data_IF_495073961759
#
_entry.id   IF_495073961759
#
_cell.length_a   1.000
_cell.length_b   1.000
_cell.length_c   1.000
_cell.angle_alpha   90.00
_cell.angle_beta   90.00
_cell.angle_gamma   90.00
#
_symmetry.space_group_name_H-M   'P 1'
#
loop_
_entity.id
_entity.type
_entity.pdbx_description
1 polymer ?
#
# COMPACT_ATOMS: atom_id res chain seq x y z
N UNK A 1 61.85 -8.94 -66.41
CA UNK A 1 62.48 -9.37 -65.02
C UNK A 1 62.87 -7.81 -64.53
N UNK A 2 62.99 -8.23 -63.15
CA UNK A 2 63.44 -7.51 -61.95
C UNK A 2 63.03 -6.14 -62.12
N UNK A 3 62.11 -5.45 -61.21
CA UNK A 3 62.20 -5.03 -59.54
C UNK A 3 62.71 -3.75 -59.11
N UNK A 4 61.66 -2.59 -59.07
CA UNK A 4 61.15 -1.89 -57.82
C UNK A 4 62.38 -0.67 -57.71
N UNK A 5 61.89 0.82 -57.08
CA UNK A 5 60.60 0.61 -56.27
C UNK A 5 59.82 2.03 -56.70
N UNK A 6 58.84 2.29 -56.26
CA UNK A 6 58.28 3.40 -56.61
C UNK A 6 57.76 3.99 -55.26
N UNK A 7 57.50 5.10 -54.53
CA UNK A 7 57.34 5.73 -53.10
C UNK A 7 55.57 5.54 -53.31
N UNK A 8 55.35 5.24 -52.08
CA UNK A 8 53.73 5.87 -50.95
C UNK A 8 53.80 6.59 -50.06
N UNK A 9 52.93 7.53 -50.28
CA UNK A 9 52.61 8.81 -49.77
C UNK A 9 51.99 8.28 -48.11
N UNK A 10 51.87 9.19 -47.56
CA UNK A 10 51.22 8.94 -45.54
C UNK A 10 50.11 9.77 -46.28
N UNK A 11 49.14 8.70 -45.45
CA UNK A 11 48.12 9.42 -44.89
C UNK A 11 47.43 8.78 -43.84
N UNK A 12 47.57 9.54 -42.50
CA UNK A 12 47.36 9.07 -41.09
C UNK A 12 45.44 8.71 -40.87
N UNK A 13 45.14 7.91 -40.19
CA UNK A 13 44.05 7.95 -39.85
C UNK A 13 44.35 7.64 -38.15
N UNK A 14 43.97 8.60 -37.42
CA UNK A 14 44.28 8.29 -36.19
C UNK A 14 43.06 7.83 -35.35
N UNK A 15 43.14 6.59 -34.73
CA UNK A 15 42.20 6.29 -33.87
C UNK A 15 41.33 6.89 -32.59
N UNK A 16 40.36 7.46 -33.00
CA UNK A 16 39.87 8.21 -31.41
C UNK A 16 38.97 7.35 -31.37
N UNK A 17 39.48 6.72 -30.10
CA UNK A 17 38.56 5.66 -29.16
C UNK A 17 37.62 6.27 -28.40
N UNK A 18 36.23 7.17 -29.24
CA UNK A 18 35.51 7.29 -27.80
C UNK A 18 35.45 6.51 -27.12
N UNK A 19 36.09 6.66 -25.32
CA UNK A 19 35.35 5.81 -24.14
C UNK A 19 34.18 6.39 -23.55
N UNK A 20 32.86 5.58 -24.35
CA UNK A 20 31.93 6.17 -22.97
C UNK A 20 31.86 5.44 -22.10
N UNK A 21 32.08 6.12 -21.14
CA UNK A 21 31.94 6.19 -19.73
C UNK A 21 30.69 6.50 -19.42
N UNK A 22 29.86 5.17 -19.30
CA UNK A 22 28.33 5.13 -18.80
C UNK A 22 29.31 4.72 -17.33
N UNK A 23 29.02 5.56 -16.52
CA UNK A 23 29.19 5.70 -15.23
C UNK A 23 27.84 5.84 -14.36
N UNK A 24 27.29 4.38 -14.37
CA UNK A 24 26.54 3.77 -13.35
C UNK A 24 27.18 3.94 -11.96
N UNK A 25 26.18 5.16 -11.63
CA UNK A 25 26.06 6.04 -10.15
C UNK A 25 25.35 4.74 -9.71
N UNK A 26 25.84 3.39 -8.86
CA UNK A 26 25.81 2.86 -7.50
C UNK A 26 25.71 3.91 -6.58
N UNK A 27 24.84 5.00 -6.19
CA UNK A 27 24.64 5.31 -5.20
C UNK A 27 24.55 4.26 -3.92
N UNK A 28 25.27 3.71 -3.44
CA UNK A 28 24.49 2.78 -2.26
C UNK A 28 23.79 3.60 -1.17
N UNK A 29 22.34 3.50 -1.78
CA UNK A 29 21.82 3.68 -0.72
C UNK A 29 21.56 2.46 0.53
N UNK A 30 21.59 2.50 1.44
CA UNK A 30 21.47 2.22 2.77
C UNK A 30 20.18 1.29 2.40
N UNK A 31 20.16 -0.29 2.49
CA UNK A 31 19.36 -0.60 1.66
C UNK A 31 17.76 -0.90 2.88
N UNK A 32 16.84 -0.31 2.66
CA UNK A 32 15.49 -0.41 3.10
C UNK A 32 15.37 -1.75 3.65
N UNK A 33 15.50 -2.43 5.19
CA UNK A 33 15.23 -3.44 5.80
C UNK A 33 13.99 -3.16 7.08
N UNK A 34 12.89 -4.04 6.53
CA UNK A 34 11.19 -4.20 6.92
C UNK A 34 12.20 -4.37 8.33
N UNK A 35 10.99 -3.68 9.06
CA UNK A 35 11.32 -3.81 10.85
C UNK A 35 9.98 -4.56 11.71
N UNK A 36 9.81 -5.40 12.14
CA UNK A 36 8.04 -6.00 12.61
C UNK A 36 8.42 -4.60 13.71
N UNK A 37 6.92 -4.60 13.31
CA UNK A 37 6.22 -3.23 14.08
C UNK A 37 5.79 -3.48 15.40
N UNK A 38 6.34 -3.12 16.73
CA UNK A 38 5.93 -2.82 18.24
C UNK A 38 5.50 -4.66 18.77
N UNK A 39 6.65 -4.98 18.17
CA UNK A 39 6.68 -6.87 18.75
C UNK A 39 6.43 -6.83 19.79
N UNK A 40 5.58 -8.17 19.95
CA UNK A 40 4.86 -8.32 21.40
C UNK A 40 3.73 -7.56 22.41
N UNK A 41 3.41 -6.36 21.75
CA UNK A 41 2.56 -5.29 21.89
C UNK A 41 1.50 -5.44 20.47
N UNK A 42 1.45 -5.30 19.49
CA UNK A 42 0.78 -4.73 18.28
C UNK A 42 1.31 -6.65 17.51
N UNK A 43 2.52 -6.91 16.95
CA UNK A 43 2.81 -7.74 16.19
C UNK A 43 2.97 -8.65 17.53
N UNK A 44 2.55 -9.98 17.16
CA UNK A 44 2.20 -11.33 18.57
C UNK A 44 1.67 -12.80 17.58
N UNK A 45 1.13 -13.03 18.55
CA UNK A 45 0.65 -14.74 17.52
C UNK A 45 -0.13 -14.59 16.89
N UNK A 46 -1.16 -13.43 16.56
CA UNK A 46 -2.57 -13.44 16.04
C UNK A 46 -2.16 -12.90 14.70
N UNK A 47 -2.87 -13.39 13.56
CA UNK A 47 -2.56 -12.83 12.41
C UNK A 47 -3.03 -11.07 12.40
N UNK A 48 -2.03 -10.49 12.32
CA UNK A 48 -2.13 -8.53 12.11
C UNK A 48 -2.56 -7.93 10.58
N UNK A 49 -3.47 -7.47 10.05
CA UNK A 49 -3.83 -6.85 9.11
C UNK A 49 -3.41 -5.39 8.92
N UNK A 50 -3.97 -4.22 8.42
CA UNK A 50 -3.33 -3.21 7.70
C UNK A 50 -3.35 -1.67 8.81
N UNK A 51 -2.68 -1.52 8.92
CA UNK A 51 -2.54 -0.69 9.99
C UNK A 51 -2.69 1.03 9.96
N UNK A 52 -3.42 2.17 10.47
CA UNK A 52 -3.50 3.49 10.42
C UNK A 52 -2.83 4.16 11.52
N UNK A 53 -2.20 5.33 11.07
CA UNK A 53 -1.62 5.85 12.13
C UNK A 53 -2.21 7.45 12.40
N UNK A 54 -2.68 7.89 13.43
CA UNK A 54 -3.23 9.14 13.45
C UNK A 54 -1.78 10.35 12.74
N UNK A 55 -2.30 11.80 12.67
CA UNK A 55 -0.92 12.31 11.63
C UNK A 55 0.15 12.78 13.45
N UNK A 56 -0.29 12.58 14.37
CA UNK A 56 1.34 12.99 15.77
C UNK A 56 1.43 11.15 15.79
N UNK A 57 1.33 10.58 14.91
CA UNK A 57 2.27 9.23 15.29
C UNK A 57 1.82 8.15 16.95
N UNK A 58 0.86 9.13 17.74
CA UNK A 58 0.24 8.63 18.27
C UNK A 58 -0.68 7.88 18.70
N UNK A 59 -1.47 7.50 17.75
CA UNK A 59 -2.52 6.59 17.92
C UNK A 59 -2.28 5.72 16.54
N UNK A 60 -2.59 4.28 16.35
CA UNK A 60 -2.43 3.27 15.65
C UNK A 60 -4.11 2.83 16.17
N UNK A 61 -4.70 2.27 14.91
CA UNK A 61 -5.70 1.43 14.33
C UNK A 61 -5.26 0.86 13.82
N UNK A 62 -5.49 -0.72 14.00
CA UNK A 62 -4.95 -2.04 12.88
C UNK A 62 -6.31 -2.96 13.21
N UNK A 63 -5.68 -3.58 11.87
CA UNK A 63 -6.74 -4.99 11.90
C UNK A 63 -5.86 -6.36 12.51
N UNK A 64 -7.06 -7.59 13.24
CA UNK A 64 -6.57 -7.94 13.82
C UNK A 64 -7.39 -9.49 13.43
N UNK A 65 -6.89 -10.85 12.52
CA UNK A 65 -7.42 -11.65 12.76
C UNK A 65 -7.81 -12.69 13.54
N UNK A 66 -9.31 -13.31 13.84
CA UNK A 66 -9.32 -14.42 14.60
C UNK A 66 -10.21 -15.45 13.76
N UNK A 67 -9.40 -16.65 13.03
CA UNK A 67 -9.85 -17.08 12.34
C UNK A 67 -10.64 -16.52 11.19
N UNK A 68 -11.74 -16.71 10.82
CA UNK A 68 -12.42 -16.06 10.32
C UNK A 68 -13.63 -14.68 10.38
N UNK A 69 -12.80 -14.13 11.56
CA UNK A 69 -13.17 -12.80 11.99
C UNK A 69 -12.25 -11.94 11.65
N UNK A 70 -12.05 -10.80 11.43
CA UNK A 70 -11.40 -9.64 11.73
C UNK A 70 -11.91 -8.62 12.63
N UNK A 71 -11.10 -8.24 13.42
CA UNK A 71 -11.83 -6.75 14.42
C UNK A 71 -10.02 -5.71 14.40
N UNK A 72 -10.97 -4.57 13.90
CA UNK A 72 -10.60 -3.65 14.46
C UNK A 72 -9.45 -3.20 16.05
N UNK A 73 -8.26 -3.24 15.97
CA UNK A 73 -7.86 -2.50 17.37
C UNK A 73 -7.57 -1.38 17.54
N UNK A 74 -7.31 -0.37 18.59
CA UNK A 74 -6.27 0.79 18.85
C UNK A 74 -5.34 0.51 20.08
N UNK A 75 -4.32 0.82 19.54
CA UNK A 75 -3.41 1.30 20.63
C UNK A 75 -2.89 2.79 20.71
N UNK A 76 -2.14 3.22 22.02
CA UNK A 76 -1.96 4.53 21.76
C UNK A 76 -0.35 4.24 22.35
N UNK A 77 0.48 5.34 21.61
CA UNK A 77 1.89 5.74 22.33
C UNK A 77 2.14 6.42 23.33
N UNK A 78 2.41 5.64 24.47
CA UNK A 78 2.20 6.60 26.28
C UNK A 78 4.04 6.83 26.66
N UNK A 79 4.65 7.37 26.77
CA UNK A 79 5.95 7.14 27.51
C UNK A 79 6.85 6.46 26.04
N UNK A 80 6.55 6.73 25.21
CA UNK A 80 7.49 5.84 23.71
C UNK A 80 7.13 4.76 23.33
N UNK A 81 6.35 4.40 24.29
CA UNK A 81 6.03 2.79 24.33
C UNK A 81 4.34 2.56 23.54
N UNK A 82 4.19 1.48 23.17
CA UNK A 82 3.04 1.47 22.40
C UNK A 82 1.73 0.76 23.89
N UNK A 83 0.67 1.20 23.79
CA UNK A 83 -0.04 0.29 25.21
C UNK A 83 -0.32 -0.85 24.66
N UNK A 84 -1.56 -1.34 25.42
CA UNK A 84 -1.74 -2.61 25.09
C UNK A 84 -2.94 -2.71 24.43
N UNK A 85 -3.38 -3.16 22.94
CA UNK A 85 -4.18 -2.89 21.97
C UNK A 85 -5.60 -3.23 22.90
N UNK A 86 -6.75 -2.37 22.71
CA UNK A 86 -8.01 -2.69 22.73
C UNK A 86 -8.75 -2.35 21.75
N UNK A 87 -9.99 -3.32 21.80
CA UNK A 87 -10.77 -3.76 20.08
C UNK A 87 -11.32 -1.84 20.03
N UNK A 88 -11.57 -1.51 18.87
CA UNK A 88 -11.82 0.14 18.66
C UNK A 88 -13.41 -0.34 18.66
N UNK A 89 -13.90 1.47 19.39
CA UNK A 89 -15.05 1.30 19.80
C UNK A 89 -16.19 1.06 18.80
N UNK A 90 -15.82 1.07 17.69
CA UNK A 90 -16.67 1.20 16.14
C UNK A 90 -16.99 -0.45 15.97
N UNK A 91 -16.15 -0.99 16.15
CA UNK A 91 -15.55 -2.66 15.73
C UNK A 91 -15.97 -3.77 17.07
N UNK A 92 -15.48 -4.83 16.61
CA UNK A 92 -15.92 -6.29 17.39
C UNK A 92 -17.49 -6.68 16.91
N UNK A 93 -17.94 -6.40 15.95
CA UNK A 93 -19.70 -7.05 16.01
C UNK A 93 -19.30 -7.28 14.52
N UNK A 94 -18.89 -6.67 13.82
CA UNK A 94 -18.58 -7.49 12.09
C UNK A 94 -17.14 -7.15 11.78
N UNK A 95 -17.11 -8.03 10.64
CA UNK A 95 -15.61 -7.98 10.05
C UNK A 95 -15.21 -7.07 9.51
N UNK A 96 -14.60 -6.25 9.96
CA UNK A 96 -13.51 -5.19 10.31
C UNK A 96 -12.18 -4.89 9.72
N UNK A 97 -12.18 -4.25 8.79
CA UNK A 97 -10.38 -4.55 8.36
C UNK A 97 -10.01 -3.25 7.84
N UNK A 98 -8.50 -3.45 7.09
CA UNK A 98 -8.31 -1.99 6.00
C UNK A 98 -8.17 -0.94 6.43
N UNK A 99 -7.82 -0.43 7.84
CA UNK A 99 -8.26 1.06 8.14
C UNK A 99 -7.23 2.27 7.45
N UNK A 100 -7.46 3.47 6.99
CA UNK A 100 -6.97 4.42 6.44
C UNK A 100 -7.44 5.56 7.18
N UNK A 101 -6.35 6.45 7.71
CA UNK A 101 -6.48 7.65 8.18
C UNK A 101 -6.57 8.55 7.33
N UNK A 102 -7.23 9.73 7.29
CA UNK A 102 -7.63 10.80 6.83
C UNK A 102 -5.83 11.91 7.08
N UNK A 103 -5.76 12.30 5.97
CA UNK A 103 -3.96 12.51 6.40
C UNK A 103 -4.09 13.94 7.59
N UNK A 104 -5.50 14.59 7.85
CA UNK A 104 -5.24 15.60 9.08
C UNK A 104 -6.03 15.25 10.22
N UNK A 105 -5.98 13.64 10.37
CA UNK A 105 -6.60 13.18 11.38
C UNK A 105 -8.15 13.11 11.84
N UNK A 106 -8.62 13.86 11.07
CA UNK A 106 -10.34 13.92 10.78
C UNK A 106 -11.59 13.15 11.25
N UNK A 107 -10.88 11.94 10.12
CA UNK A 107 -11.99 10.78 10.05
C UNK A 107 -10.94 9.69 9.67
N UNK A 108 -11.28 8.51 9.97
CA UNK A 108 -10.49 6.99 9.52
C UNK A 108 -11.95 6.31 8.52
N UNK A 109 -11.38 5.91 7.49
CA UNK A 109 -12.26 4.70 6.58
C UNK A 109 -11.84 3.54 6.99
N UNK A 110 -12.81 2.13 7.13
CA UNK A 110 -12.40 1.04 7.40
C UNK A 110 -13.46 0.50 6.20
N UNK A 111 -12.98 -1.35 6.34
CA UNK A 111 -13.78 -2.39 5.53
C UNK A 111 -14.59 -2.66 6.26
N UNK A 112 -15.61 -2.91 5.74
CA UNK A 112 -16.60 -3.59 6.65
C UNK A 112 -17.87 -4.51 6.14
N UNK A 113 -18.00 -5.15 6.32
CA UNK A 113 -19.55 -6.28 5.99
C UNK A 113 -20.67 -6.10 6.31
N UNK A 114 -20.98 -5.28 7.79
CA UNK A 114 -22.22 -4.68 8.22
C UNK A 114 -23.18 -4.16 7.36
N UNK A 115 -24.32 -4.61 7.67
CA UNK A 115 -25.84 -4.57 6.92
C UNK A 115 -25.79 -3.12 6.79
N UNK A 116 -26.36 -2.71 5.36
CA UNK A 116 -26.58 -1.33 4.47
C UNK A 116 -27.84 -0.64 5.77
N UNK A 117 -28.65 -1.49 6.41
CA UNK A 117 -30.14 -1.48 6.71
C UNK A 117 -29.78 -1.99 8.41
N UNK A 118 -30.27 -0.84 9.50
CA UNK A 118 -29.55 -1.65 10.63
C UNK A 118 -30.75 -2.83 10.96
N UNK A 119 -30.20 -3.69 11.75
CA UNK A 119 -30.42 -5.14 11.95
C UNK A 119 -30.77 -5.89 11.09
N UNK A 120 -30.38 -5.61 9.77
CA UNK A 120 -29.85 -6.55 8.61
C UNK A 120 -29.04 -7.65 8.68
N UNK A 121 -28.77 -8.22 7.82
CA UNK A 121 -27.81 -9.11 7.24
C UNK A 121 -26.17 -8.44 6.95
N UNK A 122 -25.41 -9.49 7.80
CA UNK A 122 -24.04 -9.03 6.84
C UNK A 122 -24.24 -9.15 5.47
N UNK A 123 -23.46 -8.22 4.88
CA UNK A 123 -22.75 -8.22 3.14
C UNK A 123 -22.55 -9.78 2.41
N UNK A 124 -22.65 -10.04 1.88
CA UNK A 124 -22.58 -11.13 0.85
C UNK A 124 -21.71 -10.50 -0.28
N UNK A 125 -20.88 -11.32 -0.57
CA UNK A 125 -19.67 -10.92 -1.72
C UNK A 125 -20.66 -11.97 -2.88
N UNK A 126 -20.04 -11.30 -4.24
CA UNK A 126 -20.59 -12.28 -5.18
C UNK A 126 -19.58 -11.99 -6.09
N UNK A 127 -19.15 -13.32 -6.45
CA UNK A 127 -17.97 -13.88 -7.21
C UNK A 127 -18.19 -13.40 -8.49
N UNK A 128 -17.90 -14.03 -9.66
CA UNK A 128 -17.09 -13.28 -10.97
C UNK A 128 -18.22 -14.25 -11.37
N UNK A 129 -18.18 -16.08 -11.21
CA UNK A 129 -19.36 -16.52 -11.15
C UNK A 129 -20.95 -16.58 -11.20
N UNK A 130 -21.30 -15.49 -10.01
CA UNK A 130 -22.56 -15.32 -9.80
C UNK A 130 -22.87 -16.00 -8.39
N UNK A 131 -21.59 -16.53 -7.96
CA UNK A 131 -22.09 -17.12 -6.38
C UNK A 131 -21.63 -16.11 -5.62
N UNK A 132 -22.31 -16.59 -4.34
CA UNK A 132 -22.98 -15.99 -3.06
C UNK A 132 -22.02 -16.35 -2.20
N UNK A 133 -21.19 -15.63 -1.67
CA UNK A 133 -20.37 -16.03 -0.34
C UNK A 133 -20.51 -15.13 0.97
N UNK A 134 -21.94 -16.17 1.62
CA UNK A 134 -22.15 -15.37 2.78
C UNK A 134 -21.77 -14.38 3.33
N UNK A 135 -21.86 -13.13 3.92
CA UNK A 135 -21.03 -12.69 5.15
C UNK A 135 -19.71 -12.05 5.06
N UNK A 136 -19.37 -12.12 3.19
CA UNK A 136 -18.35 -11.76 3.16
C UNK A 136 -17.92 -10.58 2.20
N UNK A 137 -19.28 -10.16 2.13
CA UNK A 137 -19.44 -9.05 1.24
C UNK A 137 -18.69 -7.60 1.96
N UNK A 138 -18.12 -6.37 1.26
CA UNK A 138 -17.63 -5.56 2.09
C UNK A 138 -17.62 -4.09 1.14
N UNK A 139 -17.65 -2.99 2.06
CA UNK A 139 -18.07 -1.78 1.82
C UNK A 139 -16.79 -0.72 2.60
N UNK A 140 -16.96 0.22 1.78
CA UNK A 140 -15.98 1.41 3.03
C UNK A 140 -16.92 1.99 3.80
N UNK A 141 -17.02 2.18 4.78
CA UNK A 141 -17.15 2.69 5.67
C UNK A 141 -16.42 4.18 6.27
N UNK A 142 -16.65 4.74 7.06
CA UNK A 142 -16.02 6.24 7.77
C UNK A 142 -16.20 6.34 9.12
N UNK A 143 -15.36 6.59 9.96
CA UNK A 143 -15.80 7.11 11.48
C UNK A 143 -15.20 8.78 11.39
N UNK A 144 -16.13 9.26 12.14
CA UNK A 144 -15.41 10.83 12.11
C UNK A 144 -14.74 10.44 13.63
N UNK A 145 -13.84 11.15 13.95
CA UNK A 145 -12.80 11.43 14.75
C UNK A 145 -13.28 12.78 15.69
N UNK A 146 -13.09 12.49 17.12
CA UNK A 146 -13.76 13.84 17.70
C UNK A 146 -12.81 13.91 19.23
N UNK A 147 -11.36 14.37 19.02
CA UNK A 147 -10.87 14.37 20.07
C UNK A 147 -10.12 13.17 20.19
N UNK A 148 -9.95 12.16 21.14
CA UNK A 148 -10.08 10.88 21.43
C UNK A 148 -10.64 10.03 21.29
N UNK A 149 -12.04 10.45 20.65
CA UNK A 149 -13.11 9.97 20.75
C UNK A 149 -13.54 9.16 19.19
N UNK A 150 -14.20 8.48 18.46
CA UNK A 150 -14.83 7.99 17.61
C UNK A 150 -16.16 8.31 17.64
N UNK A 151 -16.97 8.66 16.62
CA UNK A 151 -18.17 8.84 16.19
C UNK A 151 -18.90 7.45 15.35
N UNK A 152 -20.25 7.55 15.11
CA UNK A 152 -21.28 6.39 14.58
C UNK A 152 -20.29 5.79 13.14
N UNK A 153 -19.92 4.85 13.15
CA UNK A 153 -19.43 4.36 11.36
C UNK A 153 -20.89 4.66 10.72
N UNK A 154 -20.29 5.64 9.16
CA UNK A 154 -21.25 6.13 8.48
C UNK A 154 -20.68 5.18 6.99
N UNK A 155 -21.98 4.94 6.53
CA UNK A 155 -21.30 3.94 4.40
C UNK A 155 -20.89 5.17 4.23
N UNK A 156 -19.49 5.07 3.27
CA UNK A 156 -19.75 5.86 1.73
C UNK A 156 -20.72 5.50 1.02
N UNK A 157 -21.00 6.74 0.21
CA UNK A 157 -21.86 6.93 -1.05
C UNK A 157 -22.20 5.40 -2.15
N UNK A 158 -23.33 5.07 -2.64
CA UNK A 158 -23.03 3.74 -3.69
C UNK A 158 -21.90 4.15 -4.78
N UNK A 159 -21.81 5.65 -5.08
CA UNK A 159 -20.69 6.53 -6.11
C UNK A 159 -19.69 5.71 -5.68
N UNK A 160 -18.93 5.31 -4.33
CA UNK A 160 -17.76 4.72 -4.11
C UNK A 160 -18.39 2.91 -3.86
N UNK A 161 -18.94 2.44 -2.92
CA UNK A 161 -19.49 1.53 -2.48
C UNK A 161 -20.34 0.67 -3.83
N UNK A 162 -20.01 0.72 -5.13
CA UNK A 162 -20.95 -0.28 -6.54
C UNK A 162 -21.15 -1.39 -6.49
N UNK A 163 -20.71 -1.75 -5.94
CA UNK A 163 -20.58 -3.60 -5.65
C UNK A 163 -20.08 -3.54 -3.95
N UNK A 164 -20.67 -5.21 -3.75
CA UNK A 164 -19.78 -5.67 -1.77
C UNK A 164 -18.74 -6.12 -2.16
N UNK A 165 -17.74 -5.69 -2.96
CA UNK A 165 -15.91 -5.86 -3.41
C UNK A 165 -15.14 -4.83 -3.26
N UNK A 166 -15.40 -3.58 -2.41
CA UNK A 166 -14.90 -2.38 -2.19
C UNK A 166 -13.88 -2.89 -1.13
N UNK A 167 -12.63 -2.19 -1.17
CA UNK A 167 -11.66 -2.69 -0.21
C UNK A 167 -10.34 -1.60 -0.29
N UNK A 168 -9.32 -1.88 0.98
CA UNK A 168 -8.48 -1.29 1.10
C UNK A 168 -8.20 0.17 0.46
N UNK A 169 -8.46 1.47 1.29
CA UNK A 169 -9.14 2.00 1.28
C UNK A 169 -7.87 3.30 1.66
N UNK A 170 -7.67 4.63 0.78
CA UNK A 170 -6.25 5.12 1.23
C UNK A 170 -6.79 6.77 0.96
N UNK A 171 -6.44 7.66 1.70
CA UNK A 171 -7.24 8.89 1.70
C UNK A 171 -5.81 9.94 1.51
N UNK A 172 -6.20 10.67 0.51
CA UNK A 172 -5.48 11.83 0.33
C UNK A 172 -6.12 12.94 0.67
N UNK A 173 -5.03 14.17 0.93
CA UNK A 173 -5.49 15.33 1.72
C UNK A 173 -6.50 16.31 1.23
N UNK A 174 -6.68 16.54 -0.04
CA UNK A 174 -8.26 17.01 -0.62
C UNK A 174 -9.42 15.98 -0.12
N UNK A 175 -9.44 15.02 0.81
CA UNK A 175 -10.16 14.01 0.75
C UNK A 175 -10.71 13.44 0.00
N UNK A 176 -10.15 13.35 -1.47
CA UNK A 176 -10.26 11.89 -2.10
C UNK A 176 -9.76 10.57 -1.83
N UNK A 177 -9.96 9.31 -2.59
CA UNK A 177 -9.88 8.36 -1.76
C UNK A 177 -9.58 7.00 -2.93
N UNK A 178 -8.59 6.49 -2.92
CA UNK A 178 -7.85 5.25 -3.64
C UNK A 178 -8.52 4.44 -3.06
N UNK A 179 -8.79 3.47 -4.13
CA UNK A 179 -9.50 1.87 -2.93
C UNK A 179 -9.80 0.71 -4.25
N UNK A 180 -9.48 -0.50 -3.93
CA UNK A 180 -10.20 -1.81 -4.43
C UNK A 180 -11.39 -2.04 -4.65
N UNK A 181 -11.69 -2.02 -6.11
CA UNK A 181 -13.01 -2.09 -6.06
C UNK A 181 -13.33 -3.12 -7.76
N UNK A 182 -14.25 -3.94 -7.97
CA UNK A 182 -14.72 -4.50 -9.02
C UNK A 182 -15.07 -3.60 -10.31
N UNK A 183 -14.16 -3.49 -11.28
CA UNK A 183 -14.41 -2.93 -12.58
C UNK A 183 -15.92 -3.50 -13.00
N UNK A 184 -16.47 -2.25 -13.51
CA UNK A 184 -17.89 -2.99 -14.32
C UNK A 184 -17.66 -3.46 -15.36
N UNK A 185 -16.52 -3.55 -15.97
CA UNK A 185 -16.66 -3.65 -17.25
C UNK A 185 -16.64 -5.19 -17.59
N UNK A 186 -15.82 -6.18 -16.67
CA UNK A 186 -15.50 -7.53 -16.66
C UNK A 186 -15.64 -7.77 -15.44
N UNK A 187 -15.74 -7.38 -13.84
CA UNK A 187 -16.00 -7.62 -13.05
C UNK A 187 -14.74 -8.74 -12.05
N UNK A 188 -13.09 -7.50 -12.33
CA UNK A 188 -11.96 -7.78 -12.44
C UNK A 188 -11.65 -6.84 -11.24
N UNK A 189 -11.28 -7.05 -9.64
CA UNK A 189 -10.53 -6.57 -8.74
C UNK A 189 -9.38 -5.32 -9.70
N UNK A 190 -9.75 -3.80 -9.19
CA UNK A 190 -9.07 -3.20 -9.48
C UNK A 190 -8.69 -1.40 -8.98
N UNK A 191 -7.52 -0.93 -8.86
CA UNK A 191 -7.31 0.08 -7.82
C UNK A 191 -8.33 1.57 -8.84
N UNK A 192 -9.28 2.04 -8.04
CA UNK A 192 -10.15 3.35 -8.52
C UNK A 192 -9.41 4.42 -7.68
N UNK A 193 -9.59 5.67 -8.03
CA UNK A 193 -9.84 6.99 -7.29
C UNK A 193 -10.79 7.86 -7.02
N UNK A 194 -11.97 7.99 -6.24
CA UNK A 194 -13.13 8.69 -6.29
C UNK A 194 -12.43 10.34 -5.86
N UNK A 195 -12.61 11.27 -6.46
CA UNK A 195 -12.44 13.01 -6.33
C UNK A 195 -13.61 12.59 -5.27
N UNK A 196 -13.26 13.46 -3.93
CA UNK A 196 -13.94 14.44 -3.35
C UNK A 196 -13.95 16.14 -3.28
N UNK A 197 -14.77 16.61 -3.79
CA UNK A 197 -15.08 17.89 -4.20
C UNK A 197 -16.51 18.46 -3.20
N UNK A 198 -16.50 19.43 -2.66
CA UNK A 198 -17.85 20.07 -2.38
C UNK A 198 -18.69 19.36 -1.79
N UNK A 199 -18.29 18.58 -1.08
CA UNK A 199 -18.91 17.82 0.07
C UNK A 199 -19.07 16.46 -0.54
N UNK A 200 -19.08 16.12 -1.78
CA UNK A 200 -19.26 15.01 -2.53
C UNK A 200 -18.01 13.85 -3.23
N UNK A 201 -18.32 12.66 -3.47
CA UNK A 201 -17.36 12.21 -4.17
C UNK A 201 -17.89 11.86 -5.80
N UNK A 202 -16.98 12.49 -6.88
CA UNK A 202 -17.53 12.02 -7.85
C UNK A 202 -16.91 10.58 -8.52
N UNK A 203 -17.77 10.72 -9.35
CA UNK A 203 -17.76 9.09 -9.83
C UNK A 203 -15.88 8.51 -10.41
N UNK A 204 -15.92 7.46 -9.89
CA UNK A 204 -14.53 6.96 -9.64
C UNK A 204 -13.97 6.57 -10.84
N UNK A 205 -12.87 7.10 -10.85
CA UNK A 205 -11.78 6.83 -12.44
C UNK A 205 -10.76 5.64 -11.81
N UNK A 206 -10.81 4.60 -13.02
CA UNK A 206 -8.90 3.60 -12.76
C UNK A 206 -8.14 4.06 -12.93
N UNK A 207 -7.08 3.78 -11.53
CA UNK A 207 -5.78 4.11 -11.79
C UNK A 207 -5.34 3.70 -12.69
N UNK A 208 -4.12 3.91 -13.64
CA UNK A 208 -3.82 4.10 -14.37
C UNK A 208 -2.11 3.16 -13.80
N UNK A 209 -2.09 2.39 -13.26
CA UNK A 209 -0.78 2.05 -13.21
C UNK A 209 0.11 0.80 -13.31
N UNK A 210 1.16 0.82 -13.84
CA UNK A 210 2.03 -0.47 -14.38
C UNK A 210 1.46 -0.74 -15.88
N UNK A 211 1.99 -2.13 -16.27
CA UNK A 211 1.60 -2.19 -17.59
C UNK A 211 0.10 -3.19 -17.65
N UNK A 212 -0.37 -3.30 -19.02
CA UNK A 212 -1.29 -3.87 -19.04
C UNK A 212 -1.30 -5.38 -18.77
N UNK A 213 -2.23 -5.64 -17.95
CA UNK A 213 -2.10 -7.38 -17.21
C UNK A 213 -1.67 -7.65 -15.95
N UNK A 214 -0.88 -6.78 -15.47
CA UNK A 214 -0.30 -6.43 -13.90
C UNK A 214 -1.47 -6.10 -12.76
N UNK A 215 -1.59 -6.97 -11.99
CA UNK A 215 -2.57 -7.09 -10.87
C UNK A 215 -1.61 -5.80 -9.41
N UNK A 216 -2.88 -4.96 -9.56
CA UNK A 216 -2.47 -3.47 -8.73
C UNK A 216 -3.86 -3.41 -7.49
N UNK A 217 -3.04 -3.59 -6.08
CA UNK A 217 -3.95 -3.21 -5.14
C UNK A 217 -3.20 -3.07 -4.08
N UNK A 218 -4.00 -2.60 -2.61
CA UNK A 218 -4.07 -2.03 -1.25
C UNK A 218 -3.02 -0.51 -1.91
N UNK A 219 -3.41 0.20 -2.71
CA UNK A 219 -2.64 1.11 -2.65
C UNK A 219 -2.15 2.67 -1.40
N UNK A 220 -1.32 2.88 -0.54
CA UNK A 220 -1.50 3.96 0.37
C UNK A 220 -0.52 4.97 -0.49
N UNK A 221 -1.76 6.25 -0.55
CA UNK A 221 -1.41 7.90 -1.20
C UNK A 221 -0.94 8.41 -0.47
N UNK A 222 0.49 9.54 -0.84
CA UNK A 222 1.25 10.43 -0.25
C UNK A 222 -0.58 11.47 -0.33
N UNK A 223 -0.33 12.40 1.03
CA UNK A 223 -1.44 13.57 0.72
C UNK A 223 -1.39 14.39 -0.40
N UNK A 224 -0.63 14.61 -0.82
CA UNK A 224 -0.09 15.57 -1.61
C UNK A 224 -0.50 14.82 -3.45
N UNK A 225 -0.65 13.37 -3.40
CA UNK A 225 -0.74 12.51 -4.38
C UNK A 225 0.79 12.93 -5.35
N UNK A 226 1.74 13.09 -4.67
CA UNK A 226 2.82 13.20 -4.87
C UNK A 226 3.89 11.51 -5.38
N UNK A 227 3.49 10.90 -4.55
CA UNK A 227 4.10 9.17 -5.06
C UNK A 227 2.54 8.57 -4.34
N UNK A 228 2.46 7.04 -4.53
CA UNK A 228 1.57 6.27 -4.47
C UNK A 228 2.24 5.02 -3.89
N UNK A 229 2.07 4.26 -2.75
CA UNK A 229 2.44 2.51 -2.35
C UNK A 229 1.64 1.64 -2.68
N UNK A 230 2.27 0.20 -3.02
CA UNK A 230 0.72 -0.53 -3.57
C UNK A 230 1.39 -2.01 -4.07
N UNK A 231 0.69 -3.11 -3.57
CA UNK A 231 0.65 -4.11 -3.64
C UNK A 231 0.69 -4.20 -5.63
N UNK A 232 1.42 -5.30 -6.02
CA UNK A 232 1.82 -5.55 -7.26
C UNK A 232 1.78 -6.73 -7.56
N UNK A 233 1.49 -7.76 -8.79
CA UNK A 233 1.56 -8.39 -9.06
C UNK A 233 2.05 -8.37 -10.83
N UNK A 234 3.35 -8.50 -11.37
CA UNK A 234 4.07 -8.14 -12.80
C UNK A 234 2.65 -8.51 -13.49
N UNK A 235 2.47 -8.41 -15.01
CA UNK A 235 1.85 -9.17 -15.72
C UNK A 235 2.50 -10.47 -16.16
N UNK A 236 1.61 -11.66 -16.34
CA UNK A 236 2.28 -12.86 -16.34
C UNK A 236 2.47 -14.08 -15.52
N UNK A 237 3.44 -12.67 -14.16
CA UNK A 237 3.58 -13.47 -13.42
C UNK A 237 2.95 -14.39 -12.10
N UNK A 238 3.51 -15.57 -11.82
CA UNK A 238 3.07 -16.10 -10.77
C UNK A 238 3.62 -15.89 -9.09
N UNK A 239 4.40 -15.05 -9.09
CA UNK A 239 5.22 -14.52 -7.93
C UNK A 239 4.38 -14.01 -7.02
N UNK A 240 4.37 -14.27 -5.59
CA UNK A 240 3.90 -13.66 -4.71
C UNK A 240 3.67 -11.96 -4.85
N UNK A 241 2.97 -11.20 -3.98
CA UNK A 241 2.62 -9.86 -4.20
C UNK A 241 4.11 -9.19 -3.15
N UNK A 242 3.99 -8.24 -4.09
CA UNK A 242 5.36 -7.21 -4.11
C UNK A 242 5.15 -5.97 -3.83
N UNK A 243 5.53 -4.94 -3.01
CA UNK A 243 5.55 -3.73 -2.87
C UNK A 243 6.67 -3.44 -3.57
N UNK A 244 5.38 -1.78 -4.98
CA UNK A 244 6.06 -1.24 -5.13
C UNK A 244 5.48 0.19 -5.23
N UNK A 245 6.93 1.19 -5.48
CA UNK A 245 6.52 2.71 -5.34
C UNK A 245 6.01 3.51 -7.23
N UNK A 246 5.25 4.42 -7.39
CA UNK A 246 4.85 5.02 -8.55
C UNK A 246 5.00 6.54 -7.59
N UNK A 247 5.30 7.53 -8.62
CA UNK A 247 5.76 9.17 -8.35
C UNK A 247 4.41 9.76 -9.41
N UNK A 248 4.12 10.80 -9.04
CA UNK A 248 3.35 11.61 -10.18
C UNK A 248 4.02 12.23 -10.64
N UNK A 249 3.76 11.87 -12.29
CA UNK A 249 4.46 12.86 -13.29
C UNK A 249 3.49 13.91 -14.09
N UNK A 250 3.70 14.24 -14.94
CA UNK A 250 3.27 15.48 -15.73
C UNK A 250 1.46 14.64 -16.75
N UNK A 251 2.00 13.44 -16.91
CA UNK A 251 1.31 12.47 -17.72
C UNK A 251 0.09 11.54 -16.99
N UNK A 252 0.45 11.39 -15.78
CA UNK A 252 -0.10 10.51 -14.74
C UNK A 252 0.56 9.64 -13.67
N UNK A 253 1.49 8.55 -13.37
CA UNK A 253 1.46 7.93 -12.36
C UNK A 253 3.40 7.54 -13.07
N UNK A 254 4.08 7.82 -12.98
CA UNK A 254 5.31 6.51 -13.51
C UNK A 254 5.24 5.27 -13.37
N UNK A 255 6.29 4.70 -14.23
CA UNK A 255 6.49 3.25 -13.93
C UNK A 255 6.84 2.47 -12.44
N UNK A 256 5.88 1.70 -12.22
CA UNK A 256 6.46 0.94 -10.83
C UNK A 256 7.73 0.44 -10.83
N UNK A 257 8.10 1.17 -8.99
CA UNK A 257 9.31 1.12 -8.95
C UNK A 257 9.45 0.15 -7.82
N UNK A 258 10.20 -1.51 -8.23
CA UNK A 258 10.37 -2.52 -7.29
C UNK A 258 10.51 -2.22 -5.92
N UNK A 259 10.21 -2.27 -4.83
CA UNK A 259 11.14 -1.94 -3.29
C UNK A 259 12.27 -2.86 -3.04
N UNK A 260 12.59 -4.09 -3.97
CA UNK A 260 13.73 -4.62 -4.03
C UNK A 260 13.60 -6.27 -2.90
N UNK A 261 14.17 -6.97 -3.45
CA UNK A 261 14.21 -8.16 -3.19
C UNK A 261 14.03 -7.97 -0.83
N UNK A 262 14.81 -7.22 -0.53
CA UNK A 262 14.77 -7.27 0.94
C UNK A 262 13.78 -7.03 1.61
N UNK A 263 12.89 -6.03 0.87
CA UNK A 263 11.09 -5.77 1.09
C UNK A 263 10.47 -7.11 0.63
N UNK A 264 11.12 -7.55 -0.64
CA UNK A 264 9.66 -8.79 -1.02
C UNK A 264 10.07 -9.87 -0.74
N UNK A 265 10.94 -10.39 -0.71
CA UNK A 265 11.62 -11.95 -0.67
C UNK A 265 11.78 -12.29 0.61
N UNK A 266 10.35 -12.47 0.98
CA UNK A 266 10.20 -12.74 2.58
C UNK A 266 8.66 -13.64 2.77
N UNK A 267 8.17 -13.79 1.69
CA UNK A 267 6.47 -14.51 1.12
C UNK A 267 5.95 -13.28 0.33
N UNK A 268 5.00 -12.84 0.52
CA UNK A 268 3.67 -11.79 -0.08
C UNK A 268 4.03 -10.43 1.10
N UNK A 269 3.97 -9.44 0.40
CA UNK A 269 3.72 -8.02 1.20
C UNK A 269 2.59 -7.26 0.81
N UNK A 270 2.06 -6.80 2.08
CA UNK A 270 0.06 -6.23 1.01
C UNK A 270 -0.18 -5.39 1.90
N UNK A 271 -1.45 -4.58 1.96
CA UNK A 271 -2.11 -3.66 2.98
C UNK A 271 -1.49 -2.41 3.37
N UNK A 272 -0.78 -1.80 1.97
CA UNK A 272 0.28 -0.97 1.94
C UNK A 272 -0.84 0.24 3.08
N UNK A 273 0.01 0.85 3.93
CA UNK A 273 -0.38 2.49 4.63
C UNK A 273 0.41 3.23 4.71
N UNK A 274 0.62 4.84 4.59
CA UNK A 274 1.30 5.08 4.63
C UNK A 274 1.96 5.49 6.83
N UNK A 275 3.00 5.44 7.10
CA UNK A 275 3.37 6.31 8.30
C UNK A 275 2.76 7.99 8.56
N UNK A 276 2.21 8.51 9.66
CA UNK A 276 2.60 9.55 10.19
C UNK A 276 3.65 10.32 9.58
N UNK A 277 4.51 10.07 9.74
CA UNK A 277 5.79 10.47 9.34
C UNK A 277 5.77 11.06 7.50
N UNK A 278 4.61 10.24 6.83
CA UNK A 278 4.89 9.73 5.51
C UNK A 278 6.03 9.83 5.08
N UNK A 279 6.78 8.87 5.25
CA UNK A 279 8.57 8.28 5.07
C UNK A 279 8.69 7.19 5.33
N UNK A 280 7.79 6.69 5.65
CA UNK A 280 7.81 4.83 6.18
C UNK A 280 6.66 4.58 5.63
N UNK A 281 6.40 3.09 5.17
CA UNK A 281 5.36 2.61 4.51
C UNK A 281 5.00 1.36 6.13
N UNK A 282 3.99 0.78 6.19
CA UNK A 282 3.31 -0.09 6.89
C UNK A 282 2.44 -1.07 6.08
N UNK A 283 3.04 -2.25 6.44
CA UNK A 283 1.95 -3.50 5.40
C UNK A 283 2.45 -4.65 6.51
N UNK A 284 1.28 -5.71 5.63
CA UNK A 284 1.26 -6.94 6.63
C UNK A 284 2.32 -7.95 5.68
N UNK A 285 2.75 -9.24 6.31
CA UNK A 285 3.17 -10.46 5.82
C UNK A 285 3.36 -11.54 6.55
N UNK A 286 3.17 -12.51 6.52
CA UNK A 286 3.82 -13.55 6.89
C UNK A 286 5.42 -14.22 7.12
N UNK A 287 6.14 -13.30 6.88
CA UNK A 287 7.78 -13.22 7.03
C UNK A 287 7.89 -13.81 8.32
N UNK A 288 9.21 -14.86 7.60
CA UNK A 288 10.09 -15.14 8.70
C UNK A 288 11.48 -14.41 9.28
N UNK A 289 11.95 -14.32 10.41
CA UNK A 289 13.36 -13.58 10.37
C UNK A 289 14.06 -14.41 11.01
N UNK A 290 15.01 -15.01 10.82
CA UNK A 290 16.18 -15.85 11.14
C UNK A 290 16.76 -15.26 12.67
N UNK A 291 16.68 -14.15 13.29
CA UNK A 291 17.28 -13.80 14.29
C UNK A 291 16.47 -14.03 15.68
N UNK A 292 15.00 -14.30 15.35
CA UNK A 292 14.13 -14.24 15.99
C UNK A 292 13.33 -15.43 16.41
N UNK A 293 13.81 -16.78 16.63
CA UNK A 293 13.13 -18.19 16.09
C UNK A 293 11.99 -18.10 16.82
N UNK A 294 12.11 -18.05 18.43
CA UNK A 294 11.33 -18.07 19.24
C UNK A 294 10.37 -16.82 19.62
N UNK A 295 10.50 -16.06 18.77
CA UNK A 295 9.24 -15.22 18.88
C UNK A 295 7.69 -15.22 18.58
N UNK A 296 7.07 -14.92 19.81
CA UNK A 296 5.83 -15.08 19.42
C UNK A 296 4.97 -14.68 17.74
N UNK A 297 5.52 -13.72 17.33
CA UNK A 297 5.33 -12.57 15.99
C UNK A 297 5.29 -13.74 14.65
N UNK A 298 7.39 -14.07 14.98
CA UNK A 298 7.80 -15.12 13.88
C UNK A 298 7.58 -16.85 14.08
N UNK A 299 6.03 -16.61 13.87
CA UNK A 299 5.19 -17.97 13.74
C UNK A 299 4.53 -18.19 12.58
N UNK A 300 4.87 -17.61 11.35
CA UNK A 300 4.05 -17.43 9.92
C UNK A 300 3.10 -16.98 9.96
N UNK A 301 2.14 -16.55 10.83
CA UNK A 301 0.73 -15.73 11.26
C UNK A 301 1.69 -14.13 10.29
N UNK A 302 0.22 -13.66 9.54
CA UNK A 302 0.70 -12.11 9.26
C UNK A 302 1.00 -11.23 10.29
N UNK A 303 2.16 -10.70 9.94
CA UNK A 303 2.54 -9.66 11.15
C UNK A 303 2.56 -8.23 10.92
N UNK A 304 2.68 -7.00 11.46
CA UNK A 304 2.76 -5.56 10.92
C UNK A 304 4.36 -5.15 10.72
N UNK A 305 4.91 -4.97 9.25
CA UNK A 305 5.78 -4.51 9.60
C UNK A 305 5.79 -3.22 8.59
N UNK A 306 6.72 -2.27 9.04
CA UNK A 306 7.57 -1.30 8.55
C UNK A 306 9.03 -0.72 7.91
N UNK A 307 8.50 -0.17 6.63
CA UNK A 307 10.01 -0.11 6.45
C UNK A 307 10.20 1.45 5.47
N UNK A 308 11.50 2.39 5.84
CA UNK A 308 11.70 3.38 5.13
C UNK A 308 11.52 3.65 3.81
N UNK A 309 10.63 4.49 3.25
CA UNK A 309 10.45 4.89 1.54
C UNK A 309 11.98 5.71 1.25
N UNK A 310 12.47 6.15 2.22
CA UNK A 310 13.45 7.30 1.58
C UNK A 310 14.43 6.85 0.85
N UNK A 311 14.87 5.77 0.62
CA UNK A 311 16.20 5.51 -0.72
C UNK A 311 15.17 5.59 -1.78
N UNK A 312 13.20 5.58 -2.08
CA UNK A 312 12.85 5.91 -2.93
C UNK A 312 12.87 7.82 -3.46
N UNK A 313 12.55 7.75 -1.99
CA UNK A 313 11.89 9.48 -2.16
C UNK A 313 12.70 10.18 -2.27
N UNK A 314 14.24 10.19 -1.96
CA UNK A 314 15.00 10.96 -2.48
C UNK A 314 16.07 10.36 -3.28
N UNK A 315 16.09 10.16 -3.69
CA UNK A 315 16.67 9.41 -5.46
C UNK A 315 15.68 9.96 -6.43
N UNK A 316 14.18 10.42 -6.27
CA UNK A 316 13.65 10.94 -7.32
C UNK A 316 13.76 12.37 -6.90
N UNK A 317 13.26 12.65 -5.94
CA UNK A 317 14.44 14.30 -5.80
C UNK A 317 15.38 14.42 -6.18
N UNK A 318 16.68 14.12 -6.04
CA UNK A 318 17.37 14.41 -6.76
C UNK A 318 17.55 14.41 -7.92
N UNK A 319 16.68 13.83 -9.17
CA UNK A 319 16.45 13.40 -10.29
C UNK A 319 15.80 14.27 -10.40
N UNK A 320 14.54 14.95 -9.64
CA UNK A 320 14.26 16.38 -10.16
C UNK A 320 14.88 17.31 -10.32
N UNK A 321 16.04 17.48 -9.76
CA UNK A 321 16.43 18.52 -8.94
C UNK A 321 17.23 19.29 -10.66
N UNK A 322 17.28 20.46 -10.92
CA UNK A 322 17.94 21.04 -12.20
C UNK A 322 19.44 20.77 -11.94
#
# INVERSE_FOLDING_TARGET
MTKRDAAIWRAGVGLGAALVLTAAHAATTAAAVPQIFAPGVISGAQDEGAAAFTPDGDTVVFARGEGQRSTLFVSHRVGGAWSRPRVAPFSGRWRDLDPAMAPDGSFLLFVSNRPIVVGGAPLDALGTDGKRYVGRGMNLWRVDRHGDGWGAPVRLPDAINTSTMTFAPSVAGDGSVYFDARDPADGVIRLYRAQYRDGDYLPPVRVALGEAGAKIRDAAVAPDESFIVFSIVPAGSRAPLRLAIAFRERGGWSAPIDLGDRVNDAGYAMGSQLGADRRSVYFYSARREAHAPGAAWNNGSDNLWSVSLAPWLDAHRAAASP
#
